data_IF_135182118312
#
_entry.id   IF_135182118312
#
_cell.length_a   1.000
_cell.length_b   1.000
_cell.length_c   1.000
_cell.angle_alpha   90.00
_cell.angle_beta   90.00
_cell.angle_gamma   90.00
#
_symmetry.space_group_name_H-M   'P 1'
#
loop_
_entity.id
_entity.type
_entity.pdbx_description
1 polymer ?
#
# COMPACT_ATOMS: atom_id res chain seq x y z
N UNK A 1 45.89 -50.63 -0.98
CA UNK A 1 45.43 -50.05 -2.34
C UNK A 1 43.66 -49.78 -2.70
N UNK A 2 43.38 -48.69 -2.61
CA UNK A 2 41.93 -48.45 -2.99
C UNK A 2 40.83 -49.52 -2.24
N UNK A 3 40.22 -48.50 -1.45
CA UNK A 3 38.75 -47.74 -1.79
C UNK A 3 37.51 -48.75 -2.45
N UNK A 4 36.23 -49.01 -0.91
CA UNK A 4 35.14 -48.06 -0.60
C UNK A 4 34.02 -47.98 -1.83
N UNK A 5 32.54 -47.96 -1.03
CA UNK A 5 31.69 -47.57 -1.23
C UNK A 5 30.74 -47.59 -2.69
N UNK A 6 29.77 -47.86 -2.61
CA UNK A 6 28.65 -47.62 -3.63
C UNK A 6 27.13 -47.54 -3.04
N UNK A 7 27.10 -46.38 -2.83
CA UNK A 7 25.37 -46.13 -2.69
C UNK A 7 24.85 -44.67 -3.45
N UNK A 8 23.40 -45.17 -3.66
CA UNK A 8 22.62 -44.27 -4.35
C UNK A 8 21.74 -44.26 -5.20
N UNK A 9 20.41 -44.89 -5.58
CA UNK A 9 19.36 -44.03 -5.81
C UNK A 9 19.30 -43.06 -6.54
N UNK A 10 19.05 -42.97 -7.76
CA UNK A 10 19.13 -40.90 -8.69
C UNK A 10 18.59 -41.54 -9.67
N UNK A 11 17.35 -41.79 -10.08
CA UNK A 11 16.55 -41.65 -10.97
C UNK A 11 14.83 -41.44 -11.22
N UNK A 12 14.38 -41.61 -9.94
CA UNK A 12 13.16 -41.03 -10.07
C UNK A 12 12.77 -39.37 -9.70
N UNK A 13 13.45 -38.61 -10.19
CA UNK A 13 13.31 -36.84 -9.61
C UNK A 13 12.90 -36.16 -10.67
N UNK A 14 12.69 -36.60 -12.16
CA UNK A 14 12.25 -35.95 -13.00
C UNK A 14 11.03 -35.81 -14.00
N UNK A 15 10.49 -37.33 -13.72
CA UNK A 15 8.93 -37.60 -14.32
C UNK A 15 8.16 -37.32 -13.18
N UNK A 16 8.11 -37.26 -12.24
CA UNK A 16 6.80 -36.97 -11.07
C UNK A 16 6.68 -34.94 -11.35
N UNK A 17 7.65 -34.54 -11.89
CA UNK A 17 7.52 -32.80 -12.21
C UNK A 17 6.94 -32.97 -13.07
N UNK A 18 6.51 -33.77 -14.42
CA UNK A 18 5.71 -33.75 -15.37
C UNK A 18 4.65 -33.92 -15.38
N UNK A 19 4.31 -35.47 -13.91
CA UNK A 19 2.51 -35.30 -14.16
C UNK A 19 2.22 -34.29 -13.37
N UNK A 20 2.90 -33.36 -12.54
CA UNK A 20 2.47 -32.04 -11.95
C UNK A 20 1.81 -31.00 -12.79
N UNK A 21 1.50 -31.16 -14.02
CA UNK A 21 1.11 -30.02 -14.99
C UNK A 21 -0.25 -30.46 -15.24
N UNK A 22 -0.65 -31.28 -15.11
CA UNK A 22 -2.12 -31.20 -15.74
C UNK A 22 -2.74 -30.96 -14.14
N UNK A 23 -2.10 -31.20 -12.77
CA UNK A 23 -2.61 -30.84 -11.81
C UNK A 23 -3.18 -30.06 -11.38
N UNK A 24 -1.35 -28.72 -11.37
CA UNK A 24 -1.39 -27.29 -11.37
C UNK A 24 -2.18 -26.39 -12.17
N UNK A 25 -2.47 -27.06 -13.55
CA UNK A 25 -3.66 -26.30 -14.41
C UNK A 25 -5.19 -26.42 -14.07
N UNK A 26 -5.01 -27.76 -13.55
CA UNK A 26 -6.91 -27.84 -12.85
C UNK A 26 -6.75 -27.28 -11.32
N UNK A 27 -5.72 -27.05 -10.49
CA UNK A 27 -5.96 -25.94 -9.70
C UNK A 27 -6.08 -24.99 -9.50
N UNK A 28 -5.23 -24.41 -10.96
CA UNK A 28 -5.30 -22.97 -11.66
C UNK A 28 -6.75 -22.82 -12.19
N UNK A 29 -7.49 -23.42 -12.39
CA UNK A 29 -8.77 -23.50 -13.13
C UNK A 29 -9.93 -23.46 -12.24
N UNK A 30 -9.41 -24.25 -11.56
CA UNK A 30 -10.25 -24.05 -9.97
C UNK A 30 -10.14 -23.03 -9.16
N UNK A 31 -8.98 -22.24 -8.86
CA UNK A 31 -9.01 -21.47 -8.15
C UNK A 31 -9.67 -20.38 -8.64
N UNK A 32 -9.71 -20.16 -10.02
CA UNK A 32 -10.14 -18.67 -10.76
C UNK A 32 -11.78 -18.92 -10.71
N UNK A 33 -12.14 -20.28 -10.97
CA UNK A 33 -13.43 -20.57 -10.38
C UNK A 33 -14.25 -20.02 -9.29
N UNK A 34 -13.56 -20.71 -7.95
CA UNK A 34 -13.40 -20.64 -6.66
C UNK A 34 -13.36 -18.55 -6.02
N UNK A 35 -12.18 -18.11 -6.80
CA UNK A 35 -12.05 -16.71 -6.66
C UNK A 35 -13.58 -15.79 -7.32
N UNK A 36 -13.74 -16.15 -8.32
CA UNK A 36 -14.97 -15.77 -8.97
C UNK A 36 -16.56 -16.08 -8.08
N UNK A 37 -16.74 -17.51 -7.88
CA UNK A 37 -17.34 -17.47 -7.00
C UNK A 37 -17.70 -16.57 -5.32
N UNK A 38 -16.51 -16.85 -4.60
CA UNK A 38 -16.33 -16.03 -3.43
C UNK A 38 -16.34 -14.76 -3.64
N UNK A 39 -15.66 -13.89 -4.89
CA UNK A 39 -16.04 -12.69 -5.18
C UNK A 39 -17.21 -12.60 -5.58
N UNK A 40 -18.06 -13.41 -6.47
CA UNK A 40 -19.90 -12.74 -6.19
C UNK A 40 -20.54 -12.92 -5.14
N UNK A 41 -19.69 -13.70 -3.84
CA UNK A 41 -20.76 -13.88 -2.69
C UNK A 41 -20.44 -12.15 -2.05
N UNK A 42 -18.95 -11.93 -1.79
CA UNK A 42 -18.64 -10.47 -1.11
C UNK A 42 -19.09 -9.14 -1.80
N UNK A 43 -19.95 -9.51 -3.02
CA UNK A 43 -20.39 -8.49 -4.13
C UNK A 43 -21.77 -8.27 -3.52
N UNK A 44 -22.76 -9.02 -3.08
CA UNK A 44 -24.03 -9.48 -2.75
C UNK A 44 -24.28 -7.74 -2.01
N UNK A 45 -23.69 -7.52 -1.36
CA UNK A 45 -24.45 -5.95 -0.89
C UNK A 45 -23.40 -4.72 -1.15
N UNK A 46 -24.09 -3.90 -2.69
CA UNK A 46 -23.22 -3.29 -3.12
C UNK A 46 -23.51 -1.55 -2.53
N UNK A 47 -22.59 -0.60 -2.36
CA UNK A 47 -22.95 0.48 -1.36
C UNK A 47 -22.44 0.98 -3.20
N UNK A 48 -23.51 2.60 -2.95
CA UNK A 48 -23.18 3.43 -3.99
C UNK A 48 -22.01 4.43 -3.23
N UNK A 49 -21.29 4.38 -3.93
CA UNK A 49 -20.17 5.93 -3.67
C UNK A 49 -20.55 6.83 -4.33
N UNK A 50 -21.01 7.62 -3.16
CA UNK A 50 -21.57 9.09 -3.45
C UNK A 50 -20.63 9.95 -4.41
N UNK A 51 -20.83 10.61 -5.67
CA UNK A 51 -20.30 11.27 -6.28
C UNK A 51 -20.93 12.31 -7.08
N UNK A 52 -20.47 13.80 -6.86
CA UNK A 52 -20.87 14.74 -7.23
C UNK A 52 -20.26 15.51 -8.21
N UNK A 53 -21.04 14.81 -9.15
CA UNK A 53 -20.44 15.60 -10.93
C UNK A 53 -20.09 17.15 -10.98
N UNK A 54 -21.16 17.90 -10.54
CA UNK A 54 -21.09 19.19 -10.98
C UNK A 54 -19.86 19.65 -9.81
N UNK A 55 -19.70 19.25 -8.52
CA UNK A 55 -18.69 19.88 -7.69
C UNK A 55 -17.57 19.13 -8.60
N UNK A 56 -17.27 17.77 -9.03
CA UNK A 56 -16.28 17.49 -10.08
C UNK A 56 -15.65 18.75 -11.11
N UNK A 57 -16.33 18.55 -11.99
CA UNK A 57 -16.63 19.62 -12.74
C UNK A 57 -16.47 21.13 -12.28
N UNK A 58 -17.04 21.89 -11.23
CA UNK A 58 -16.85 23.02 -10.66
C UNK A 58 -15.40 22.95 -9.78
N UNK A 59 -14.48 21.78 -9.66
CA UNK A 59 -13.47 21.72 -9.32
C UNK A 59 -12.41 22.01 -10.41
N UNK A 60 -12.40 21.11 -11.36
CA UNK A 60 -11.53 21.03 -12.75
C UNK A 60 -11.69 22.31 -13.29
N UNK A 61 -12.66 22.84 -13.59
CA UNK A 61 -12.85 24.54 -14.33
C UNK A 61 -11.90 25.39 -13.22
N UNK A 62 -12.27 25.18 -11.87
CA UNK A 62 -10.81 26.03 -10.74
C UNK A 62 -9.45 25.66 -10.95
N UNK A 63 -8.76 24.48 -11.43
CA UNK A 63 -7.63 23.76 -11.32
C UNK A 63 -6.92 24.34 -12.70
N UNK A 64 -7.99 24.36 -13.79
CA UNK A 64 -7.58 24.92 -14.89
C UNK A 64 -6.91 26.30 -14.91
N UNK A 65 -8.01 27.27 -14.29
CA UNK A 65 -7.36 28.55 -14.49
C UNK A 65 -6.47 28.30 -13.30
N UNK A 66 -6.08 28.23 -12.31
CA UNK A 66 -5.17 27.99 -11.67
C UNK A 66 -3.86 27.87 -11.97
N UNK A 67 -3.88 26.01 -13.03
CA UNK A 67 -2.62 25.83 -13.93
C UNK A 67 -2.37 27.12 -14.81
N UNK A 68 -3.23 27.61 -15.78
CA UNK A 68 -3.20 28.85 -16.31
C UNK A 68 -2.30 30.05 -15.59
N UNK A 69 -2.69 30.15 -14.82
CA UNK A 69 -1.87 31.56 -14.16
C UNK A 69 -0.49 31.23 -13.44
N UNK A 70 -0.39 30.15 -13.30
CA UNK A 70 1.03 29.47 -12.97
C UNK A 70 2.00 29.68 -14.26
N UNK A 71 1.24 28.93 -15.36
CA UNK A 71 1.95 28.83 -16.68
C UNK A 71 2.54 30.57 -17.35
N UNK A 72 1.02 31.44 -16.97
CA UNK A 72 1.24 32.48 -17.53
C UNK A 72 2.98 33.71 -16.39
N UNK A 73 2.54 33.31 -15.32
CA UNK A 73 3.66 33.95 -14.29
C UNK A 73 4.99 33.37 -14.94
N UNK A 74 5.39 31.41 -15.02
CA UNK A 74 6.54 31.57 -15.62
C UNK A 74 7.11 31.74 -16.96
N UNK A 75 6.47 32.05 -17.69
CA UNK A 75 6.05 33.07 -19.07
C UNK A 75 6.73 34.13 -18.93
N UNK A 76 6.29 34.56 -17.93
CA UNK A 76 6.89 36.05 -17.27
C UNK A 76 8.12 36.31 -16.81
N UNK A 77 8.33 35.55 -15.84
CA UNK A 77 9.30 35.13 -15.20
C UNK A 77 10.99 34.95 -15.70
N UNK A 78 10.19 34.50 -16.97
CA UNK A 78 11.85 33.73 -17.94
C UNK A 78 12.75 35.10 -18.02
N UNK A 79 12.85 36.36 -17.52
CA UNK A 79 13.73 37.23 -18.01
C UNK A 79 14.74 37.76 -16.80
N UNK A 80 14.32 37.05 -15.36
CA UNK A 80 15.20 37.04 -13.91
C UNK A 80 15.09 35.62 -13.27
N UNK A 81 15.85 35.01 -13.46
CA UNK A 81 16.22 33.59 -12.61
C UNK A 81 16.76 33.44 -11.32
N UNK A 82 16.47 33.21 -10.13
CA UNK A 82 16.79 32.40 -9.27
C UNK A 82 15.34 31.55 -8.37
N UNK A 83 15.71 30.36 -8.71
CA UNK A 83 14.49 29.16 -8.63
C UNK A 83 14.40 28.81 -7.25
N UNK A 84 15.01 29.44 -5.82
CA UNK A 84 14.68 29.80 -4.53
C UNK A 84 13.72 30.17 -4.23
N UNK A 85 13.46 31.63 -5.18
CA UNK A 85 12.35 32.31 -4.60
C UNK A 85 11.16 32.14 -4.37
N UNK A 86 10.68 30.89 -5.06
CA UNK A 86 9.19 30.60 -4.55
C UNK A 86 8.51 30.23 -3.37
N UNK A 87 9.69 30.00 -2.42
CA UNK A 87 9.43 29.36 -1.22
C UNK A 87 9.42 31.01 -0.28
N UNK A 88 9.85 31.73 -0.47
CA UNK A 88 9.66 32.96 0.26
C UNK A 88 8.15 33.63 0.36
N UNK A 89 6.79 32.73 -0.48
CA UNK A 89 5.81 33.94 -0.61
C UNK A 89 5.48 32.83 0.76
N UNK A 90 4.98 31.72 0.82
CA UNK A 90 4.22 31.56 2.49
C UNK A 90 5.58 31.77 3.25
N UNK A 91 7.09 31.19 3.39
CA UNK A 91 7.69 32.04 4.14
C UNK A 91 7.63 33.48 4.83
N UNK A 92 7.83 34.53 4.24
CA UNK A 92 7.44 35.68 3.59
C UNK A 92 6.17 36.44 4.36
N UNK A 93 5.15 35.33 4.16
CA UNK A 93 3.45 35.97 4.46
C UNK A 93 3.70 35.26 5.75
N UNK A 94 4.13 34.08 6.20
CA UNK A 94 4.03 33.64 8.11
C UNK A 94 4.08 35.29 9.33
N UNK A 95 4.99 36.19 8.85
CA UNK A 95 4.92 37.59 9.59
C UNK A 95 3.75 37.93 9.58
N UNK A 96 2.53 37.61 9.29
CA UNK A 96 1.47 38.23 8.66
C UNK A 96 0.20 37.52 9.15
N UNK A 97 0.21 36.30 9.67
CA UNK A 97 -0.47 34.99 9.99
C UNK A 97 -1.11 35.77 11.39
N UNK A 98 -1.96 35.31 12.30
CA UNK A 98 -2.70 35.35 13.24
C UNK A 98 -1.76 34.43 14.06
N UNK A 99 -1.24 35.10 15.66
CA UNK A 99 -0.32 34.34 16.23
C UNK A 99 -1.10 32.74 16.69
N UNK A 100 -2.47 32.45 16.67
CA UNK A 100 -3.32 31.52 16.95
C UNK A 100 -2.96 30.34 15.67
N UNK A 101 -2.43 31.24 14.32
CA UNK A 101 -2.77 30.32 13.04
C UNK A 101 -0.88 29.27 13.36
N UNK A 102 0.15 30.78 13.88
CA UNK A 102 1.72 30.05 14.06
C UNK A 102 1.29 28.78 15.19
N UNK A 103 0.56 28.89 16.30
CA UNK A 103 0.72 27.96 16.97
C UNK A 103 -0.26 26.26 16.32
N UNK A 104 -0.85 26.74 15.79
CA UNK A 104 -1.70 25.41 14.82
C UNK A 104 -1.20 24.94 14.02
N UNK A 105 -0.04 25.57 13.33
CA UNK A 105 0.99 25.30 12.50
C UNK A 105 2.35 24.10 13.01
N UNK A 106 2.84 24.91 14.21
CA UNK A 106 3.61 24.39 15.10
C UNK A 106 2.95 23.07 15.06
N UNK A 107 1.83 22.84 16.09
CA UNK A 107 1.52 21.64 16.49
C UNK A 107 0.92 21.02 15.37
N UNK A 108 0.74 20.67 14.51
CA UNK A 108 0.44 19.78 13.56
C UNK A 108 1.99 19.26 12.96
N UNK A 109 2.68 20.78 12.95
CA UNK A 109 3.89 19.43 12.35
C UNK A 109 4.56 18.63 13.56
N UNK A 110 4.47 18.92 15.05
CA UNK A 110 4.85 18.16 15.73
C UNK A 110 4.28 17.17 16.05
N UNK A 111 3.07 17.22 16.19
CA UNK A 111 1.93 16.03 15.66
C UNK A 111 2.26 15.21 14.39
N UNK A 112 2.48 15.60 13.18
CA UNK A 112 3.53 15.03 12.30
C UNK A 112 4.95 13.93 12.31
N UNK A 113 5.22 15.21 12.81
CA UNK A 113 7.10 14.43 13.05
C UNK A 113 6.57 13.16 14.13
N UNK A 114 6.04 13.34 15.45
CA UNK A 114 5.37 12.26 16.04
C UNK A 114 5.12 10.73 15.61
N UNK A 115 3.98 11.31 14.75
CA UNK A 115 3.18 10.14 14.35
C UNK A 115 3.80 9.66 12.75
N UNK A 116 4.78 10.14 12.44
CA UNK A 116 5.88 9.90 11.14
C UNK A 116 7.29 9.15 11.41
N UNK A 117 7.30 8.32 12.60
CA UNK A 117 8.59 8.02 13.17
C UNK A 117 8.70 6.44 12.33
N UNK A 118 8.10 5.83 12.42
CA UNK A 118 7.62 4.74 11.85
C UNK A 118 6.60 4.16 10.89
N UNK A 119 6.49 3.06 10.10
CA UNK A 119 5.45 2.38 9.18
C UNK A 119 4.20 2.37 10.35
N UNK A 120 4.98 2.23 11.50
CA UNK A 120 3.77 1.67 13.05
C UNK A 120 2.89 2.59 13.26
N UNK A 121 3.96 3.53 13.53
CA UNK A 121 2.99 4.90 14.12
C UNK A 121 2.28 5.92 13.49
N UNK A 122 2.91 5.38 11.98
CA UNK A 122 2.03 6.05 10.60
C UNK A 122 0.05 5.48 10.46
N UNK A 123 0.53 4.12 10.69
CA UNK A 123 -0.65 3.21 10.01
C UNK A 123 -1.77 3.34 11.28
N UNK A 124 -1.11 3.42 12.29
CA UNK A 124 -2.11 3.91 13.84
C UNK A 124 -2.74 4.95 13.46
N UNK A 125 -1.70 6.38 13.07
CA UNK A 125 -2.67 7.38 13.22
C UNK A 125 -3.60 7.81 12.41
N UNK A 126 -3.48 6.88 11.34
CA UNK A 126 -4.45 6.65 10.10
C UNK A 126 -5.73 5.88 10.77
N UNK A 127 -5.63 4.74 11.80
CA UNK A 127 -6.72 4.37 11.74
C UNK A 127 -7.46 4.93 13.32
N UNK A 128 -6.79 5.37 13.70
CA UNK A 128 -7.20 6.34 14.80
C UNK A 128 -8.13 7.96 14.59
N UNK A 129 -7.30 8.26 13.66
CA UNK A 129 -8.42 9.15 13.18
C UNK A 129 -9.28 9.11 12.39
N UNK A 130 -9.23 7.68 11.50
CA UNK A 130 -11.05 7.48 11.05
C UNK A 130 -11.89 6.41 11.75
N UNK A 131 -11.49 6.39 13.14
CA UNK A 131 -12.54 6.02 14.10
C UNK A 131 -13.04 7.30 14.76
N UNK A 132 -12.51 8.63 14.50
CA UNK A 132 -13.17 9.82 15.22
C UNK A 132 -14.13 10.38 13.66
N UNK A 133 -13.32 10.41 12.58
CA UNK A 133 -13.85 11.04 11.37
C UNK A 133 -13.99 9.58 10.38
N UNK A 134 -15.31 8.98 10.55
CA UNK A 134 -15.00 8.11 9.50
C UNK A 134 -15.93 8.61 8.07
N UNK A 135 -16.22 9.99 7.72
CA UNK A 135 -16.94 10.46 6.74
C UNK A 135 -15.15 10.72 5.68
N UNK A 136 -13.67 10.71 6.39
CA UNK A 136 -12.53 10.63 5.84
C UNK A 136 -12.23 9.32 5.21
N UNK A 137 -13.10 8.35 4.29
CA UNK A 137 -12.49 7.04 4.36
C UNK A 137 -11.24 6.76 3.45
N UNK A 138 -10.51 7.95 3.09
CA UNK A 138 -9.40 7.93 2.83
C UNK A 138 -8.29 7.59 3.99
N UNK A 139 -8.84 7.82 5.35
CA UNK A 139 -7.80 7.54 6.16
C UNK A 139 -7.93 6.15 6.61
N UNK A 140 -9.11 5.38 6.43
CA UNK A 140 -9.16 3.95 6.52
C UNK A 140 -8.47 3.01 5.02
N UNK A 141 -8.59 3.50 4.35
CA UNK A 141 -7.58 3.14 3.11
C UNK A 141 -6.28 3.42 3.17
N UNK A 142 -6.20 4.13 3.62
CA UNK A 142 -4.33 4.80 3.67
C UNK A 142 -4.00 4.20 5.06
N UNK A 143 -4.71 3.40 6.05
CA UNK A 143 -4.17 2.67 6.93
C UNK A 143 -4.01 1.12 6.16
N UNK A 144 -4.98 0.31 5.69
CA UNK A 144 -4.45 -0.80 4.74
C UNK A 144 -3.88 -0.19 3.83
N UNK A 145 -3.28 0.52 2.92
CA UNK A 145 -2.30 0.01 1.93
C UNK A 145 -0.84 0.62 3.11
N UNK A 146 -1.05 1.06 4.28
CA UNK A 146 -0.08 1.25 4.31
C UNK A 146 0.33 -0.21 5.53
N UNK A 147 -0.60 -0.98 5.99
CA UNK A 147 -0.13 -1.70 6.87
C UNK A 147 0.36 -3.06 5.38
N UNK A 148 -0.16 -3.24 4.18
CA UNK A 148 0.85 -3.45 3.34
C UNK A 148 2.04 -3.56 3.27
N UNK A 149 2.45 -2.18 3.04
CA UNK A 149 3.80 -1.60 3.23
C UNK A 149 4.74 -2.74 4.31
N UNK A 150 4.05 -2.52 5.38
CA UNK A 150 4.59 -2.74 6.80
C UNK A 150 5.21 -4.58 6.68
N UNK A 151 3.94 -5.11 6.41
CA UNK A 151 4.82 -6.72 5.89
C UNK A 151 5.39 -6.88 4.87
N UNK A 152 5.34 -6.02 3.45
CA UNK A 152 5.98 -6.05 2.30
C UNK A 152 7.81 -5.78 2.94
N UNK A 153 7.55 -4.56 4.12
CA UNK A 153 9.10 -4.65 4.47
C UNK A 153 9.94 -5.80 5.38
N UNK A 154 8.97 -6.21 5.94
CA UNK A 154 9.12 -6.96 7.13
C UNK A 154 10.15 -8.59 6.18
N UNK A 155 8.95 -8.80 5.11
CA UNK A 155 9.15 -10.16 4.83
C UNK A 155 10.76 -10.09 4.12
N UNK A 156 10.96 -8.76 3.61
CA UNK A 156 12.39 -8.82 3.21
C UNK A 156 13.93 -9.61 3.57
N UNK A 157 12.99 -9.86 5.21
CA UNK A 157 14.11 -10.42 6.28
C UNK A 157 12.94 -11.83 6.34
N UNK A 158 12.36 -12.34 5.37
CA UNK A 158 11.73 -13.65 5.82
C UNK A 158 12.34 -14.77 5.16
N UNK A 159 12.43 -16.05 5.75
CA UNK A 159 13.01 -17.28 5.03
C UNK A 159 12.99 -17.08 3.67
N UNK A 160 11.56 -17.30 2.71
CA UNK A 160 11.09 -17.23 1.49
C UNK A 160 11.50 -16.35 0.54
N UNK A 161 11.48 -15.15 1.18
CA UNK A 161 12.11 -13.51 -0.23
C UNK A 161 13.39 -13.40 0.35
N UNK A 162 13.66 -13.76 1.53
CA UNK A 162 15.43 -13.20 1.47
C UNK A 162 16.17 -14.08 1.03
N UNK A 163 15.93 -15.13 0.72
CA UNK A 163 16.84 -15.96 0.17
C UNK A 163 17.16 -16.18 -1.49
N UNK A 164 16.07 -15.50 -1.76
CA UNK A 164 16.00 -14.96 -3.26
C UNK A 164 16.57 -13.55 -3.93
N UNK A 165 16.90 -12.76 -2.90
CA UNK A 165 17.40 -11.93 -2.94
C UNK A 165 18.77 -11.21 -2.47
N UNK A 166 19.67 -10.75 -2.84
CA UNK A 166 20.97 -10.36 -1.51
C UNK A 166 20.19 -9.09 -0.84
N UNK A 167 21.50 -9.14 0.01
CA UNK A 167 21.39 -7.89 1.26
C UNK A 167 21.03 -6.58 0.66
N UNK A 168 21.74 -6.01 -0.20
CA UNK A 168 21.95 -4.78 -1.00
C UNK A 168 20.74 -4.31 -1.98
N UNK A 169 19.87 -5.28 -2.17
CA UNK A 169 18.69 -4.95 -2.87
C UNK A 169 17.65 -4.75 -1.80
N UNK A 170 17.52 -5.72 -0.99
CA UNK A 170 16.72 -5.77 0.26
C UNK A 170 16.38 -4.68 1.04
N UNK A 171 17.42 -4.00 1.20
CA UNK A 171 18.47 -2.55 1.77
C UNK A 171 17.51 -1.64 0.72
N UNK A 172 17.80 -1.84 -0.65
CA UNK A 172 17.54 -0.54 -1.42
C UNK A 172 16.01 -0.72 -1.54
N UNK A 173 15.25 -1.90 -1.18
CA UNK A 173 13.77 -1.84 -1.62
C UNK A 173 13.50 -1.58 0.05
N UNK A 174 13.58 -2.34 0.83
CA UNK A 174 13.04 -1.36 2.36
C UNK A 174 13.16 -0.03 1.97
N UNK A 175 14.34 0.76 1.94
CA UNK A 175 14.34 2.63 2.00
C UNK A 175 13.32 2.74 0.86
N UNK A 176 12.88 2.68 -0.45
CA UNK A 176 12.17 2.98 -1.63
C UNK A 176 11.35 2.58 -0.81
N UNK A 177 10.59 1.98 0.10
CA UNK A 177 9.05 1.18 0.18
C UNK A 177 8.92 2.38 1.48
N UNK A 178 9.61 2.52 2.45
CA UNK A 178 9.84 3.17 3.80
C UNK A 178 9.56 4.90 2.98
N UNK A 179 10.40 5.29 2.23
CA UNK A 179 10.68 6.24 1.60
C UNK A 179 9.30 7.39 1.27
N UNK A 180 8.22 6.25 0.32
CA UNK A 180 7.13 6.24 -0.51
C UNK A 180 6.18 6.47 0.89
N UNK A 181 6.08 5.90 1.85
CA UNK A 181 4.78 6.09 2.97
C UNK A 181 4.99 6.84 3.91
N UNK A 182 6.80 7.18 3.85
CA UNK A 182 6.99 8.80 5.07
C UNK A 182 6.18 10.17 4.05
N UNK A 183 7.11 10.00 3.47
CA UNK A 183 6.54 11.02 2.03
C UNK A 183 5.08 11.24 2.06
N UNK A 184 4.28 10.09 1.65
CA UNK A 184 2.88 10.13 1.36
C UNK A 184 2.11 10.81 3.10
N UNK A 185 2.68 9.82 3.80
CA UNK A 185 2.02 10.34 5.39
C UNK A 185 2.46 11.74 5.53
N UNK A 186 3.76 12.13 5.83
CA UNK A 186 4.04 13.91 5.48
C UNK A 186 3.27 15.25 4.98
N UNK A 187 2.56 14.44 3.92
CA UNK A 187 1.91 15.50 2.45
C UNK A 187 0.45 15.29 3.35
N UNK A 188 -0.26 14.43 3.55
CA UNK A 188 -1.62 14.14 3.51
C UNK A 188 -2.09 13.95 5.06
N UNK A 189 -1.16 13.37 6.58
CA UNK A 189 -1.89 13.39 7.73
C UNK A 189 -1.71 15.15 8.17
N UNK A 190 -1.05 16.53 7.55
CA UNK A 190 -1.47 17.56 8.62
C UNK A 190 -2.73 18.21 7.74
N UNK A 191 -3.19 17.46 6.31
CA UNK A 191 -4.40 18.21 5.71
C UNK A 191 -5.61 17.53 7.02
N UNK A 192 -5.35 15.84 7.08
CA UNK A 192 -6.29 15.18 8.27
C UNK A 192 -6.44 16.23 9.58
N UNK A 193 -4.86 16.36 9.90
CA UNK A 193 -5.35 17.19 11.80
C UNK A 193 -5.87 18.74 11.55
N UNK A 194 -5.80 19.54 10.36
CA UNK A 194 -6.35 20.51 9.67
C UNK A 194 -7.83 20.42 9.81
N UNK A 195 -8.45 19.06 8.89
CA UNK A 195 -10.01 19.14 9.40
C UNK A 195 -10.18 18.53 10.44
N UNK A 196 -9.41 18.52 11.17
CA UNK A 196 -9.81 17.79 12.74
C UNK A 196 -10.03 18.98 13.68
N UNK A 197 -8.86 19.70 13.30
CA UNK A 197 -9.02 21.39 13.57
C UNK A 197 -10.45 22.24 13.49
N UNK A 198 -10.52 21.91 12.07
CA UNK A 198 -11.43 23.17 11.68
C UNK A 198 -12.89 22.88 12.32
N UNK A 199 -12.67 20.84 12.30
CA UNK A 199 -14.04 20.63 12.76
C UNK A 199 -14.73 21.07 14.40
N UNK A 200 -13.36 21.35 15.18
CA UNK A 200 -13.45 21.51 16.64
C UNK A 200 -13.89 22.84 16.96
N UNK A 201 -13.63 23.83 15.72
CA UNK A 201 -13.52 25.59 16.07
C UNK A 201 -15.09 25.56 14.60
N UNK A 202 -15.46 25.02 14.04
CA UNK A 202 -16.98 24.84 13.52
C UNK A 202 -16.66 25.90 12.47
N UNK A 203 -15.32 26.16 11.95
CA UNK A 203 -14.32 26.70 11.27
C UNK A 203 -13.60 26.15 10.06
N UNK A 204 -13.77 26.73 8.48
CA UNK A 204 -12.21 26.30 7.65
C UNK A 204 -11.20 26.54 8.03
N UNK A 205 -10.09 26.26 8.60
CA UNK A 205 -8.89 26.69 8.59
C UNK A 205 -7.74 25.84 7.18
N UNK A 206 -8.72 25.91 6.11
CA UNK A 206 -7.49 25.04 5.11
C UNK A 206 -7.18 26.18 4.25
N UNK A 207 -7.55 27.57 4.18
CA UNK A 207 -6.14 28.29 4.12
C UNK A 207 -4.48 27.93 4.34
N UNK A 208 -4.27 27.49 5.72
CA UNK A 208 -3.37 27.12 6.19
C UNK A 208 -2.60 25.77 5.16
N UNK A 209 -3.14 25.15 4.54
CA UNK A 209 -2.97 24.29 3.84
C UNK A 209 -1.26 24.49 3.18
N UNK A 210 -1.23 25.67 2.87
CA UNK A 210 0.65 25.89 1.61
C UNK A 210 1.68 25.89 2.56
N UNK A 211 1.18 26.02 4.52
CA UNK A 211 2.51 26.32 5.37
C UNK A 211 2.49 25.24 5.27
N UNK A 212 1.61 23.56 5.40
CA UNK A 212 2.24 22.36 5.00
C UNK A 212 2.94 22.21 3.81
N UNK A 213 3.33 22.55 3.05
CA UNK A 213 3.73 22.68 1.40
C UNK A 213 2.76 21.48 0.95
N UNK A 214 1.59 21.21 1.15
CA UNK A 214 0.43 20.67 -0.03
C UNK A 214 0.12 21.68 -0.82
N UNK A 215 0.28 20.60 -1.81
CA UNK A 215 -0.01 21.22 -3.41
C UNK A 215 -1.61 22.21 -3.43
N UNK A 216 -1.44 23.27 -4.18
CA UNK A 216 -2.40 23.92 -4.62
C UNK A 216 -4.00 23.19 -4.95
N UNK A 217 -3.34 21.53 -5.81
CA UNK A 217 -4.40 20.91 -6.12
C UNK A 217 -5.30 20.48 -5.48
N UNK A 218 -4.71 20.22 -3.74
CA UNK A 218 -5.68 19.57 -2.74
C UNK A 218 -6.57 21.06 -2.16
N UNK A 219 -6.66 22.35 -2.28
CA UNK A 219 -7.20 22.98 -1.76
C UNK A 219 -8.46 23.26 -1.72
N UNK A 220 -9.03 23.24 -3.28
CA UNK A 220 -10.51 23.31 -4.05
C UNK A 220 -11.05 21.78 -2.96
N UNK A 221 -10.69 20.83 -3.16
CA UNK A 221 -11.38 19.38 -2.38
C UNK A 221 -11.69 19.51 -0.98
N UNK A 222 -10.88 20.17 -0.46
CA UNK A 222 -10.82 20.57 1.13
C UNK A 222 -12.21 21.25 1.41
N UNK A 223 -12.03 22.26 1.01
CA UNK A 223 -13.13 23.55 0.53
C UNK A 223 -14.37 23.32 0.11
N UNK A 224 -14.31 22.45 -0.72
CA UNK A 224 -15.56 21.71 -1.50
C UNK A 224 -16.27 20.49 -0.03
N UNK A 225 -15.21 19.76 0.40
CA UNK A 225 -15.76 18.65 0.98
C UNK A 225 -16.56 19.16 2.65
N UNK A 226 -15.65 20.62 2.93
CA UNK A 226 -16.25 20.98 4.12
C UNK A 226 -17.47 21.25 3.88
N UNK A 227 -18.40 21.54 2.94
CA UNK A 227 -19.66 21.78 2.56
C UNK A 227 -20.37 20.81 2.26
N UNK A 228 -19.83 19.59 1.61
CA UNK A 228 -20.90 18.91 0.88
C UNK A 228 -20.74 17.64 1.04
N UNK A 229 -19.12 17.10 1.81
CA UNK A 229 -19.05 16.18 3.16
C UNK A 229 -18.84 14.68 1.71
N UNK A 230 -18.30 15.48 0.37
CA UNK A 230 -18.43 13.74 -0.16
C UNK A 230 -17.12 13.24 -0.01
N UNK A 231 -17.46 11.97 0.63
CA UNK A 231 -16.10 11.47 0.84
C UNK A 231 -15.23 11.15 -0.63
N UNK A 232 -16.36 10.37 -1.63
CA UNK A 232 -15.65 9.50 -2.66
C UNK A 232 -14.22 10.59 -3.54
N UNK A 233 -15.15 11.53 -3.57
CA UNK A 233 -14.68 13.15 -4.18
C UNK A 233 -13.42 13.63 -3.12
N UNK A 234 -13.33 13.81 -2.02
CA UNK A 234 -11.92 14.04 -1.38
C UNK A 234 -10.84 12.84 -1.58
N UNK A 235 -11.35 11.62 -1.14
CA UNK A 235 -10.69 10.55 -1.22
C UNK A 235 -9.94 10.05 -2.67
N UNK A 236 -10.74 10.43 -3.67
CA UNK A 236 -10.33 10.39 -5.13
C UNK A 236 -8.82 11.67 -5.05
N UNK A 237 -9.13 12.73 -4.79
CA UNK A 237 -8.21 14.15 -4.73
C UNK A 237 -7.32 13.36 -4.29
N UNK A 238 -7.07 12.97 -2.85
CA UNK A 238 -5.63 12.34 -1.84
C UNK A 238 -5.39 11.49 -2.60
N UNK A 239 -5.85 10.14 -3.40
CA UNK A 239 -5.04 9.04 -4.10
C UNK A 239 -4.12 9.89 -5.41
N UNK A 240 -4.74 11.04 -6.37
CA UNK A 240 -4.30 11.84 -7.43
C UNK A 240 -3.22 12.79 -6.89
N UNK A 241 -2.90 13.28 -5.55
CA UNK A 241 -2.57 14.13 -5.03
C UNK A 241 -1.26 13.05 -4.36
N UNK A 242 -1.75 11.94 -3.67
CA UNK A 242 -0.36 11.11 -2.70
C UNK A 242 1.08 10.70 -4.11
N UNK A 243 -0.59 10.16 -5.55
CA UNK A 243 0.64 9.17 -6.52
C UNK A 243 1.20 10.56 -7.04
N UNK A 244 0.97 11.82 -7.15
CA UNK A 244 1.95 12.39 -7.96
C UNK A 244 3.17 13.24 -6.92
N UNK A 245 2.78 13.28 -5.15
CA UNK A 245 3.45 13.47 -4.24
C UNK A 245 4.72 12.90 -4.59
N UNK A 246 4.82 11.84 -4.60
CA UNK A 246 5.91 10.63 -4.47
C UNK A 246 6.53 10.70 -6.00
N UNK A 247 6.06 10.98 -7.19
CA UNK A 247 6.27 10.53 -8.58
C UNK A 247 8.23 11.05 -8.78
N UNK A 248 8.00 12.68 -8.38
CA UNK A 248 9.35 12.73 -8.84
C UNK A 248 10.07 12.89 -7.48
N UNK A 249 9.65 12.48 -6.30
CA UNK A 249 10.66 12.46 -4.83
C UNK A 249 11.18 11.67 -4.66
N UNK A 250 10.41 10.27 -4.99
CA UNK A 250 10.86 8.67 -4.68
C UNK A 250 10.94 7.86 -6.25
N UNK A 251 9.84 7.76 -7.02
CA UNK A 251 9.90 7.33 -8.16
C UNK A 251 10.81 7.29 -9.10
N UNK A 252 10.88 8.67 -9.61
CA UNK A 252 11.77 8.85 -10.83
C UNK A 252 13.04 9.58 -9.83
N UNK A 253 13.34 9.37 -9.09
CA UNK A 253 14.79 9.53 -7.99
C UNK A 253 15.45 8.70 -9.09
N UNK A 254 17.05 9.08 -8.93
CA UNK A 254 18.07 8.37 -10.09
C UNK A 254 18.32 7.03 -9.08
N UNK A 255 18.78 7.55 -7.69
CA UNK A 255 18.93 6.02 -7.11
C UNK A 255 18.02 5.03 -6.81
N UNK A 256 16.38 5.18 -6.39
CA UNK A 256 15.62 4.55 -6.54
C UNK A 256 15.63 3.72 -8.26
N UNK A 257 15.66 4.40 -9.20
CA UNK A 257 15.07 4.11 -10.29
C UNK A 257 16.48 3.15 -10.71
N UNK A 258 17.82 3.80 -10.34
CA UNK A 258 18.94 2.12 -10.76
C UNK A 258 18.93 1.35 -9.66
N UNK A 259 18.61 1.08 -8.55
CA UNK A 259 19.03 0.65 -7.40
C UNK A 259 17.33 -0.74 -7.06
N UNK A 260 16.28 -0.05 -7.24
CA UNK A 260 15.09 -0.42 -7.38
C UNK A 260 14.50 -0.76 -8.22
N UNK A 261 13.82 0.16 -9.15
CA UNK A 261 12.89 -0.27 -10.22
C UNK A 261 13.51 -0.58 -11.49
N UNK A 262 14.80 -0.33 -11.49
CA UNK A 262 15.32 -0.75 -13.16
C UNK A 262 16.11 -2.46 -12.87
N UNK A 263 15.98 -2.55 -11.20
CA UNK A 263 17.08 -4.28 -11.23
C UNK A 263 16.06 -5.51 -11.90
N UNK A 264 16.80 -6.22 -12.63
CA UNK A 264 16.37 -7.48 -13.06
C UNK A 264 15.44 -8.62 -11.25
N UNK A 265 15.92 -8.13 -9.99
CA UNK A 265 15.22 -8.38 -9.36
C UNK A 265 13.79 -8.05 -8.82
N UNK A 266 13.79 -6.83 -8.90
CA UNK A 266 12.53 -6.01 -9.09
C UNK A 266 11.92 -6.94 -9.97
N UNK A 267 11.68 -7.14 -11.74
CA UNK A 267 10.63 -7.78 -12.40
C UNK A 267 10.50 -8.94 -11.90
N UNK A 268 11.93 -9.39 -11.56
CA UNK A 268 11.37 -11.28 -11.28
C UNK A 268 10.16 -10.86 -9.98
N UNK A 269 10.38 -9.72 -8.58
CA UNK A 269 9.38 -9.80 -7.91
C UNK A 269 8.03 -9.28 -8.70
N UNK A 270 8.40 -8.67 -9.37
CA UNK A 270 6.67 -8.61 -10.25
C UNK A 270 6.33 -9.55 -11.21
N UNK A 271 7.15 -10.16 -11.53
CA UNK A 271 6.63 -11.21 -12.52
C UNK A 271 5.91 -12.62 -11.51
N UNK A 272 6.98 -12.59 -10.72
CA UNK A 272 6.44 -13.43 -9.48
C UNK A 272 4.69 -12.96 -8.74
N UNK A 273 4.37 -11.72 -8.95
CA UNK A 273 2.65 -10.90 -8.64
C UNK A 273 2.89 -10.82 -7.22
N UNK A 274 4.06 -10.68 -6.33
CA UNK A 274 4.01 -10.37 -4.96
C UNK A 274 3.77 -8.94 -4.56
N UNK A 275 3.33 -8.18 -5.87
CA UNK A 275 3.17 -6.44 -6.00
C UNK A 275 1.45 -6.61 -5.76
N UNK A 276 0.66 -7.49 -4.42
CA UNK A 276 -0.66 -7.79 -4.23
C UNK A 276 -0.71 -6.72 -2.88
N UNK A 277 -1.88 -5.85 -3.08
CA UNK A 277 -2.30 -5.08 -1.96
C UNK A 277 -4.06 -5.64 -1.54
N UNK A 278 -3.86 -6.59 -0.63
CA UNK A 278 -4.31 -7.30 0.21
C UNK A 278 -5.45 -6.79 1.72
N UNK A 279 -6.53 -7.22 2.10
CA UNK A 279 -7.00 -6.88 2.91
C UNK A 279 -7.73 -7.84 3.51
N UNK A 280 -7.12 -8.39 5.32
CA UNK A 280 -7.90 -9.40 5.55
C UNK A 280 -9.38 -9.19 6.01
N UNK A 281 -10.36 -10.53 6.08
CA UNK A 281 -12.13 -9.88 6.45
C UNK A 281 -12.18 -10.61 7.96
N UNK A 282 -12.49 -9.99 8.80
CA UNK A 282 -13.19 -10.85 9.63
C UNK A 282 -11.86 -10.98 10.99
N UNK A 283 -12.57 -11.77 12.15
CA UNK A 283 -11.78 -12.30 13.36
C UNK A 283 -10.59 -13.49 12.52
N UNK A 284 -9.31 -13.25 13.43
CA UNK A 284 -8.35 -14.28 13.36
C UNK A 284 -9.34 -15.76 13.29
N UNK A 285 -9.91 -15.76 14.51
CA UNK A 285 -10.42 -17.07 14.91
C UNK A 285 -11.93 -17.65 14.37
N UNK A 286 -12.41 -17.16 13.39
CA UNK A 286 -13.51 -17.29 12.48
C UNK A 286 -13.65 -17.81 11.74
N UNK A 287 -13.55 -19.92 11.64
CA UNK A 287 -13.92 -19.89 9.72
C UNK A 287 -14.84 -19.00 9.48
N UNK A 288 -14.49 -18.64 7.82
CA UNK A 288 -15.80 -17.73 7.31
C UNK A 288 -16.87 -18.67 6.82
N UNK A 289 -18.18 -18.71 7.31
CA UNK A 289 -18.95 -19.73 6.65
C UNK A 289 -18.92 -19.68 5.28
N UNK A 290 -19.14 -19.13 4.63
CA UNK A 290 -19.18 -19.24 3.33
C UNK A 290 -17.88 -20.10 2.53
N UNK A 291 -16.65 -20.60 3.27
CA UNK A 291 -15.93 -21.46 3.05
C UNK A 291 -15.42 -22.68 3.40
N UNK A 292 -16.60 -23.63 4.06
CA UNK A 292 -17.01 -24.84 4.86
C UNK A 292 -16.15 -25.57 4.30
N UNK A 293 -16.26 -25.50 2.75
CA UNK A 293 -15.74 -26.57 2.15
C UNK A 293 -14.34 -26.40 1.28
N UNK A 294 -13.66 -25.35 1.62
CA UNK A 294 -12.44 -24.70 1.09
C UNK A 294 -10.95 -25.43 1.92
N UNK A 295 -10.36 -25.82 1.19
CA UNK A 295 -8.88 -26.43 1.59
C UNK A 295 -7.89 -25.49 1.70
N UNK A 296 -8.08 -24.25 2.44
CA UNK A 296 -7.21 -23.14 2.74
C UNK A 296 -7.22 -22.77 3.96
N UNK A 297 -6.55 -21.85 4.57
CA UNK A 297 -6.82 -21.87 6.03
C UNK A 297 -7.38 -20.31 5.75
N UNK A 298 -8.51 -20.40 6.64
CA UNK A 298 -10.08 -19.84 6.74
C UNK A 298 -9.65 -18.17 7.42
N UNK A 299 -8.62 -17.40 6.84
CA UNK A 299 -8.81 -15.76 6.72
C UNK A 299 -9.56 -15.50 4.93
N UNK A 300 -10.51 -15.28 4.05
CA UNK A 300 -10.96 -14.75 3.15
C UNK A 300 -9.75 -13.33 3.42
N UNK A 301 -9.50 -13.14 2.21
CA UNK A 301 -8.31 -11.81 1.87
C UNK A 301 -9.09 -11.18 0.24
N UNK A 302 -9.26 -10.17 0.47
CA UNK A 302 -9.58 -9.23 -0.59
C UNK A 302 -8.52 -8.38 -1.29
N UNK A 303 -8.76 -8.35 -2.17
CA UNK A 303 -7.55 -7.06 -3.13
C UNK A 303 -7.67 -7.00 -4.46
N UNK A 304 -6.71 -6.16 -4.99
CA UNK A 304 -5.83 -6.66 -6.24
C UNK A 304 -4.44 -6.74 -6.36
N UNK A 305 -4.14 -7.50 -7.37
CA UNK A 305 -2.97 -7.16 -7.96
C UNK A 305 -2.13 -6.09 -8.65
N UNK A 306 -1.00 -5.21 -8.42
CA UNK A 306 -1.43 -3.89 -8.89
C UNK A 306 -0.09 -4.97 -9.88
N UNK A 307 0.32 -4.43 -10.93
CA UNK A 307 0.98 -4.34 -12.41
C UNK A 307 1.67 -2.78 -12.67
N UNK A 308 2.86 -2.78 -13.47
CA UNK A 308 3.52 -1.88 -13.69
C UNK A 308 3.53 -0.64 -12.55
N UNK A 309 4.21 -0.62 -11.12
CA UNK A 309 4.60 0.24 -10.37
C UNK A 309 4.56 1.81 -10.76
N UNK A 310 5.80 1.60 -12.23
CA UNK A 310 6.63 3.35 -12.93
C UNK A 310 5.62 4.05 -12.66
N UNK A 311 4.28 3.32 -13.70
CA UNK A 311 3.35 4.12 -14.31
C UNK A 311 2.21 5.23 -13.29
N UNK A 312 2.43 6.52 -13.01
CA UNK A 312 1.62 7.27 -11.90
C UNK A 312 -0.05 7.00 -12.47
N UNK A 313 -0.33 6.58 -13.22
CA UNK A 313 -1.88 6.65 -14.17
C UNK A 313 -2.03 5.43 -13.50
N UNK A 314 -1.43 3.91 -13.53
CA UNK A 314 -2.08 2.82 -13.14
C UNK A 314 -1.86 2.58 -11.72
N UNK A 315 -0.97 3.59 -10.55
CA UNK A 315 -1.13 3.34 -9.86
C UNK A 315 -2.48 4.23 -8.86
N UNK A 316 -2.65 5.51 -9.73
CA UNK A 316 -4.22 6.04 -9.52
C UNK A 316 -5.02 5.24 -9.42
N UNK A 317 -5.07 4.53 -10.74
CA UNK A 317 -6.28 3.48 -10.86
C UNK A 317 -6.42 2.48 -10.30
N UNK A 318 -5.12 1.74 -9.94
CA UNK A 318 -4.85 1.19 -8.29
C UNK A 318 -5.76 1.13 -7.13
N UNK A 319 -4.91 2.44 -6.46
CA UNK A 319 -5.76 3.12 -5.65
C UNK A 319 -7.46 3.43 -6.07
N UNK A 320 -7.89 4.07 -6.81
CA UNK A 320 -9.37 4.21 -6.62
C UNK A 320 -10.22 2.67 -6.68
N UNK A 321 -9.87 1.94 -7.05
CA UNK A 321 -10.16 0.33 -7.40
C UNK A 321 -10.36 -0.44 -5.78
N UNK A 322 -9.07 0.00 -5.30
CA UNK A 322 -8.87 -0.22 -3.68
C UNK A 322 -9.96 0.52 -2.90
N UNK A 323 -10.15 1.84 -3.28
CA UNK A 323 -11.57 2.37 -2.37
C UNK A 323 -12.74 2.15 -2.74
N UNK A 324 -13.07 2.02 -3.92
CA UNK A 324 -14.30 1.03 -4.51
C UNK A 324 -14.20 -0.07 -4.12
N UNK A 325 -13.46 -1.16 -4.25
CA UNK A 325 -13.62 -2.43 -3.14
C UNK A 325 -14.23 -2.32 -1.42
N UNK A 326 -12.96 -1.22 -0.82
CA UNK A 326 -13.38 -0.96 0.39
C UNK A 326 -15.09 -0.55 0.97
N UNK A 327 -14.95 0.61 -0.02
CA UNK A 327 -16.13 1.12 0.45
C UNK A 327 -17.85 1.11 -0.20
N UNK A 328 -17.49 -0.09 -1.23
CA UNK A 328 -18.59 -0.06 -2.45
C UNK A 328 -18.77 -1.14 -1.81
N UNK A 329 -18.81 -1.96 -1.38
CA UNK A 329 -18.88 -3.53 -0.59
C UNK A 329 -19.19 -3.18 0.46
N UNK A 330 -20.40 -3.18 1.40
CA UNK A 330 -20.66 -3.53 2.63
C UNK A 330 -19.83 -4.83 3.52
N UNK A 331 -20.34 -5.52 3.04
CA UNK A 331 -19.47 -6.66 3.73
C UNK A 331 -17.82 -6.64 3.75
N UNK A 332 -17.38 -5.96 2.35
CA UNK A 332 -15.68 -5.65 2.67
C UNK A 332 -15.65 -4.48 3.91
N UNK A 333 -16.30 -3.59 3.77
CA UNK A 333 -16.45 -2.44 4.47
C UNK A 333 -16.13 -3.38 5.86
N UNK A 334 -17.34 -4.08 6.38
CA UNK A 334 -17.30 -4.55 7.90
C UNK A 334 -16.36 -5.59 8.23
N UNK A 335 -15.90 -6.15 7.29
CA UNK A 335 -15.17 -7.11 7.00
C UNK A 335 -13.74 -7.02 7.49
N UNK A 336 -13.29 -6.08 6.98
CA UNK A 336 -11.78 -4.99 7.06
C UNK A 336 -11.78 -4.22 8.16
N UNK A 337 -12.85 -3.32 8.73
CA UNK A 337 -13.07 -2.48 9.85
C UNK A 337 -12.82 -3.97 11.30
N UNK A 338 -14.01 -4.89 11.10
CA UNK A 338 -13.38 -5.72 12.30
C UNK A 338 -12.43 -6.49 12.30
N UNK A 339 -11.41 -6.58 11.08
CA UNK A 339 -10.44 -7.15 10.99
C UNK A 339 -9.12 -6.22 12.25
N UNK A 340 -9.18 -4.55 11.38
CA UNK A 340 -8.64 -3.85 11.94
C UNK A 340 -8.21 -3.72 13.53
N UNK A 341 -9.41 -3.52 14.38
CA UNK A 341 -10.14 -3.45 15.50
C UNK A 341 -9.64 -5.15 16.67
N UNK A 342 -9.45 -5.82 15.70
CA UNK A 342 -9.00 -7.78 16.51
C UNK A 342 -7.49 -7.84 15.97
N UNK A 343 -6.80 -7.18 14.88
CA UNK A 343 -5.46 -7.46 14.46
C UNK A 343 -4.44 -6.09 14.93
N UNK A 344 -3.87 -6.28 15.82
CA UNK A 344 -2.65 -4.78 16.24
C UNK A 344 -1.87 -4.31 14.85
N UNK A 345 -1.73 -3.85 14.50
CA UNK A 345 -0.15 -3.54 13.31
C UNK A 345 1.04 -3.62 14.09
N UNK A 346 1.74 -4.84 13.70
CA UNK A 346 2.70 -4.78 13.80
C UNK A 346 3.87 -5.08 12.50
N UNK A 347 3.64 -4.74 11.65
CA UNK A 347 4.35 -5.34 9.88
C UNK A 347 4.78 -6.49 10.05
N UNK A 348 3.58 -7.67 10.60
CA UNK A 348 4.28 -8.99 9.97
C UNK A 348 2.98 -9.64 9.31
N UNK A 349 3.98 -10.36 8.18
CA UNK A 349 2.31 -10.80 7.47
C UNK A 349 1.49 -11.95 8.83
N UNK A 350 2.11 -12.64 9.73
CA UNK A 350 1.21 -13.43 10.57
C UNK A 350 -0.25 -12.71 11.16
N UNK A 351 -0.33 -11.36 10.86
CA UNK A 351 -1.39 -10.83 10.95
C UNK A 351 -2.64 -10.83 10.05
N UNK A 352 -1.85 -10.79 8.92
CA UNK A 352 -3.12 -11.75 7.73
C UNK A 352 -3.50 -12.89 8.18
N UNK A 353 -2.42 -13.76 7.87
CA UNK A 353 -2.52 -15.38 8.52
C UNK A 353 -1.25 -15.68 8.86
N UNK A 354 -2.19 -16.04 10.68
CA UNK A 354 -1.29 -16.84 11.51
C UNK A 354 -1.23 -18.09 11.08
N UNK A 355 -2.22 -18.87 10.19
CA UNK A 355 -2.01 -20.23 10.27
C UNK A 355 -0.57 -20.40 9.90
N UNK A 356 -0.63 -19.51 8.60
CA UNK A 356 0.92 -19.88 7.87
C UNK A 356 1.70 -19.02 7.70
N UNK A 357 2.12 -17.81 8.51
CA UNK A 357 2.64 -16.83 9.29
C UNK A 357 3.56 -17.35 10.71
N UNK A 358 4.27 -17.18 11.06
CA UNK A 358 4.83 -16.92 12.55
C UNK A 358 5.75 -16.23 12.83
N UNK A 359 6.10 -15.00 14.15
CA UNK A 359 7.04 -13.86 14.21
C UNK A 359 8.07 -14.90 15.09
N UNK A 360 7.86 -16.37 15.77
CA UNK A 360 8.41 -17.06 16.26
C UNK A 360 9.88 -17.85 15.64
N UNK A 361 10.75 -17.54 15.46
CA UNK A 361 11.91 -18.62 14.65
C UNK A 361 12.30 -19.57 14.69
N UNK A 362 11.76 -20.15 16.33
CA UNK A 362 11.55 -21.45 16.80
C UNK A 362 10.50 -22.63 16.13
N UNK A 363 9.73 -21.56 15.61
CA UNK A 363 8.40 -22.85 15.13
C UNK A 363 8.29 -22.91 13.90
N UNK A 364 9.43 -21.91 13.04
CA UNK A 364 9.37 -22.26 11.96
C UNK A 364 10.17 -22.99 11.27
N UNK A 365 9.60 -23.09 9.86
CA UNK A 365 10.32 -24.28 8.69
C UNK A 365 11.58 -23.79 8.68
N UNK A 366 12.49 -24.94 9.51
CA UNK A 366 14.23 -24.63 8.68
C UNK A 366 14.54 -25.99 7.82
N UNK A 367 13.52 -26.14 6.96
CA UNK A 367 13.72 -27.17 5.66
C UNK A 367 14.22 -26.35 4.29
N UNK A 368 14.88 -27.25 3.70
CA UNK A 368 15.70 -26.52 2.19
C UNK A 368 14.43 -27.41 1.27
N UNK A 369 13.18 -27.17 2.14
CA UNK A 369 11.88 -28.07 1.53
C UNK A 369 10.50 -27.41 1.51
N UNK A 370 10.75 -25.81 1.49
CA UNK A 370 9.32 -25.17 2.16
C UNK A 370 8.33 -25.80 0.78
N UNK A 371 8.74 -25.71 -0.16
CA UNK A 371 7.68 -25.53 -1.21
C UNK A 371 6.78 -27.25 -1.17
N UNK A 372 7.52 -28.12 -0.88
CA UNK A 372 6.90 -29.12 -1.03
C UNK A 372 6.14 -29.47 0.58
N UNK A 373 5.89 -28.76 1.67
CA UNK A 373 4.92 -28.39 2.63
C UNK A 373 3.90 -27.88 2.67
N UNK A 374 4.23 -26.85 1.92
CA UNK A 374 3.35 -26.05 1.41
C UNK A 374 2.05 -26.30 0.61
N UNK A 375 2.89 -27.50 -0.38
CA UNK A 375 2.40 -27.94 -1.47
C UNK A 375 1.24 -29.21 -0.52
N UNK A 376 1.70 -30.08 0.26
CA UNK A 376 1.10 -30.80 0.42
C UNK A 376 -0.02 -30.79 1.63
N UNK A 377 0.09 -29.97 2.10
CA UNK A 377 -0.26 -29.66 3.71
C UNK A 377 -1.62 -28.34 3.17
N UNK A 378 -2.81 -28.28 3.47
CA UNK A 378 -3.58 -26.65 3.08
C UNK A 378 -3.07 -25.73 4.88
N UNK A 379 -2.91 -26.82 5.82
CA UNK A 379 -2.28 -26.24 7.12
C UNK A 379 -0.85 -26.32 7.61
N UNK A 380 -0.23 -25.25 8.04
CA UNK A 380 1.21 -25.92 8.43
C UNK A 380 0.86 -26.06 9.88
N UNK A 381 1.21 -27.92 10.26
CA UNK A 381 1.02 -27.73 11.48
C UNK A 381 2.30 -26.92 13.03
N UNK A 382 1.33 -26.22 13.43
CA UNK A 382 2.12 -25.58 14.61
C UNK A 382 3.52 -26.20 14.64
N UNK A 383 4.46 -25.14 14.50
CA UNK A 383 5.80 -25.36 14.20
C UNK A 383 6.70 -25.86 13.44
N UNK A 384 5.56 -25.96 12.35
CA UNK A 384 5.97 -25.38 10.67
C UNK A 384 5.72 -24.34 9.97
N UNK A 385 5.60 -23.06 10.40
CA UNK A 385 5.27 -22.06 9.71
C UNK A 385 5.99 -21.25 9.14
N UNK A 386 5.33 -20.57 7.84
CA UNK A 386 6.79 -19.48 7.47
C UNK A 386 7.18 -18.17 8.42
N UNK A 387 8.05 -17.86 8.38
CA UNK A 387 9.09 -16.77 9.35
C UNK A 387 8.40 -16.15 8.63
N UNK A 388 7.72 -14.44 9.40
CA UNK A 388 7.68 -13.43 8.92
C UNK A 388 8.25 -12.64 10.39
N UNK A 389 8.94 -11.78 10.31
CA UNK A 389 9.54 -10.96 11.28
C UNK A 389 8.13 -9.91 11.69
N UNK A 390 8.56 -9.27 12.94
CA UNK A 390 7.74 -7.99 13.33
C UNK A 390 8.65 -7.07 12.58
N UNK A 391 8.28 -5.64 12.12
CA UNK A 391 8.99 -4.42 11.34
C UNK A 391 10.20 -4.34 12.44
N UNK A 392 9.69 -4.00 13.51
CA UNK A 392 10.87 -3.53 14.37
C UNK A 392 12.13 -3.83 15.01
N UNK A 393 11.38 -5.69 14.69
CA UNK A 393 12.86 -6.27 15.25
C UNK A 393 13.81 -6.79 14.08
N UNK A 394 13.83 -6.29 12.94
CA UNK A 394 14.43 -6.42 11.85
C UNK A 394 14.55 -4.85 10.74
N UNK A 395 14.24 -4.12 10.71
CA UNK A 395 14.33 -2.59 10.45
C UNK A 395 14.52 -1.54 11.23
N UNK A 396 15.16 -0.44 11.70
CA UNK A 396 15.75 0.74 12.37
C UNK A 396 15.02 1.78 11.75
N UNK A 397 14.73 2.53 12.01
CA UNK A 397 14.45 4.28 11.88
C UNK A 397 15.40 5.09 11.03
N UNK A 398 15.22 5.25 10.05
CA UNK A 398 16.78 5.32 9.07
C UNK A 398 16.28 7.13 8.72
N UNK A 399 17.53 8.09 8.77
CA UNK A 399 17.56 9.03 8.51
C UNK A 399 17.59 9.21 7.31
N UNK A 400 16.20 10.23 6.75
CA UNK A 400 16.20 10.62 5.45
C UNK A 400 16.74 11.61 5.24
N UNK A 401 17.63 11.83 3.91
CA UNK A 401 17.88 12.54 2.65
C UNK A 401 16.57 13.84 2.61
N UNK A 402 17.12 15.22 2.91
CA UNK A 402 16.28 16.68 2.58
C UNK A 402 15.17 16.16 1.32
N UNK A 403 14.02 16.55 1.75
CA UNK A 403 12.70 16.54 0.58
C UNK A 403 12.89 17.36 0.13
N UNK A 404 12.76 17.27 -1.50
CA UNK A 404 12.93 18.66 -2.29
C UNK A 404 11.15 18.91 -1.99
N UNK A 405 11.26 20.41 -1.87
CA UNK A 405 10.09 21.27 -1.56
C UNK A 405 9.55 21.73 -3.20
N UNK A 406 8.58 21.56 -3.57
CA UNK A 406 7.93 22.12 -5.18
C UNK A 406 6.63 21.53 -4.96
N UNK A 407 5.38 22.41 -5.58
CA UNK A 407 4.03 21.64 -6.17
C UNK A 407 4.36 21.18 -7.25
N UNK A 408 3.83 19.45 -7.04
CA UNK A 408 3.47 19.40 -8.06
C UNK A 408 2.76 19.92 -9.53
N UNK A 409 1.73 20.63 -8.88
CA UNK A 409 0.45 21.00 -9.49
C UNK A 409 1.05 21.94 -10.33
N UNK A 410 1.65 21.67 -11.68
CA UNK A 410 1.53 23.04 -12.39
C UNK A 410 0.64 22.90 -14.10
N UNK A 411 0.42 21.70 -14.28
CA UNK A 411 -0.35 21.58 -15.70
C UNK A 411 -1.73 20.27 -15.39
N UNK A 412 -2.56 20.39 -16.33
CA UNK A 412 -3.82 20.06 -15.88
C UNK A 412 -4.13 18.48 -16.42
N UNK A 413 -2.81 18.43 -16.66
CA UNK A 413 -3.21 16.43 -17.50
C UNK A 413 -3.21 15.56 -16.55
N UNK A 414 -3.26 15.58 -14.91
CA UNK A 414 -3.67 14.65 -13.83
C UNK A 414 -4.67 14.72 -13.69
N UNK A 415 -5.86 16.06 -14.06
CA UNK A 415 -7.50 16.46 -13.41
C UNK A 415 -7.96 14.73 -14.59
N UNK A 416 -7.58 14.47 -15.39
CA UNK A 416 -8.08 13.51 -16.42
C UNK A 416 -9.00 12.08 -15.16
N UNK A 417 -7.54 12.14 -14.05
CA UNK A 417 -8.12 10.47 -13.29
C UNK A 417 -9.07 11.12 -12.30
N UNK A 418 -9.70 12.39 -12.33
CA UNK A 418 -10.92 12.61 -11.67
C UNK A 418 -12.11 12.43 -11.84
N UNK A 419 -12.44 11.34 -11.61
CA UNK A 419 -13.63 10.57 -12.03
C UNK A 419 -14.24 9.76 -10.77
N UNK A 420 -15.55 9.40 -11.10
CA UNK A 420 -16.37 8.13 -10.24
C UNK A 420 -15.22 6.72 -10.31
N UNK A 421 -14.75 6.60 -8.85
CA UNK A 421 -14.41 5.30 -9.01
C UNK A 421 -15.14 3.96 -9.86
N UNK A 422 -14.61 2.74 -10.02
CA UNK A 422 -14.89 2.08 -10.52
C UNK A 422 -14.91 0.68 -9.30
N UNK A 423 -16.37 -0.17 -9.10
CA UNK A 423 -16.14 -0.94 -8.30
C UNK A 423 -15.23 -2.17 -8.96
N UNK A 424 -14.15 -2.91 -8.27
CA UNK A 424 -13.82 -4.07 -9.51
C UNK A 424 -14.75 -5.54 -8.74
N UNK A 425 -14.71 -6.05 -9.92
CA UNK A 425 -15.96 -7.33 -9.86
C UNK A 425 -14.54 -8.50 -9.49
N UNK A 426 -13.64 -9.03 -9.86
CA UNK A 426 -12.98 -9.90 -8.70
C UNK A 426 -12.06 -9.48 -8.11
N UNK A 427 -12.69 -9.73 -6.51
CA UNK A 427 -12.06 -9.18 -5.75
C UNK A 427 -11.70 -9.94 -4.16
N UNK A 428 -11.74 -11.03 -4.73
CA UNK A 428 -10.99 -12.45 -3.38
C UNK A 428 -9.81 -12.29 -4.14
N UNK A 429 -8.62 -12.57 -3.40
CA UNK A 429 -7.27 -12.71 -3.16
C UNK A 429 -7.05 -13.49 -2.70
N UNK A 430 -7.48 -14.45 -2.02
CA UNK A 430 -7.70 -15.94 -0.54
C UNK A 430 -6.31 -16.82 -1.91
N UNK A 431 -7.21 -17.61 -3.05
CA UNK A 431 -6.46 -18.05 -3.79
C UNK A 431 -5.33 -17.61 -4.44
N UNK A 432 -5.64 -16.54 -4.47
CA UNK A 432 -4.51 -15.98 -5.84
C UNK A 432 -3.12 -15.95 -5.17
N UNK A 433 -3.06 -14.95 -3.92
CA UNK A 433 -2.09 -15.13 -2.84
C UNK A 433 -1.58 -15.91 -2.04
N UNK A 434 -2.82 -17.28 -2.11
CA UNK A 434 -1.69 -18.34 -1.93
C UNK A 434 -0.93 -19.33 -2.90
N UNK A 435 -1.19 -18.80 -4.44
CA UNK A 435 -0.67 -19.51 -5.38
C UNK A 435 0.20 -18.92 -5.25
N UNK A 436 0.59 -17.42 -5.41
CA UNK A 436 1.88 -16.55 -5.15
C UNK A 436 2.69 -17.03 -4.54
N UNK A 437 2.23 -17.10 -3.00
CA UNK A 437 3.56 -17.67 -2.14
C UNK A 437 3.87 -19.42 -2.52
N UNK A 438 2.83 -19.91 -2.91
CA UNK A 438 3.88 -21.47 -3.54
C UNK A 438 5.33 -21.30 -4.76
N UNK A 439 4.22 -20.35 -5.63
CA UNK A 439 5.15 -20.20 -6.32
C UNK A 439 6.60 -19.76 -6.04
N UNK A 440 6.83 -18.81 -4.91
CA UNK A 440 7.91 -18.15 -4.41
C UNK A 440 8.59 -19.17 -3.63
N UNK A 441 7.94 -20.19 -3.08
CA UNK A 441 8.23 -21.10 -2.26
C UNK A 441 8.89 -22.19 -3.18
N UNK A 442 8.63 -22.60 -4.34
CA UNK A 442 9.14 -23.46 -5.51
C UNK A 442 10.66 -22.57 -6.04
N UNK A 443 10.16 -21.46 -6.41
CA UNK A 443 11.58 -20.89 -6.80
C UNK A 443 12.45 -20.92 -5.47
N UNK A 444 12.27 -20.62 -4.29
CA UNK A 444 13.13 -20.76 -3.27
C UNK A 444 14.07 -21.88 -2.96
N UNK A 445 13.14 -23.31 -2.88
CA UNK A 445 13.86 -24.31 -2.98
C UNK A 445 14.63 -24.56 -3.98
N UNK A 446 14.21 -23.93 -5.26
CA UNK A 446 15.19 -24.38 -6.36
C UNK A 446 16.63 -23.46 -6.17
N UNK A 447 16.28 -22.41 -5.62
CA UNK A 447 17.44 -21.48 -5.36
C UNK A 447 18.62 -22.29 -4.35
N UNK A 448 17.78 -23.12 -3.32
CA UNK A 448 18.63 -23.63 -2.11
C UNK A 448 19.42 -24.61 -2.84
N UNK A 449 18.79 -25.44 -3.73
CA UNK A 449 19.43 -26.76 -4.83
C UNK A 449 20.81 -26.54 -5.44
N UNK A 450 20.49 -25.57 -5.93
CA UNK A 450 21.74 -24.58 -7.16
C UNK A 450 23.35 -24.46 -6.72
N UNK A 451 22.81 -23.70 -5.50
CA UNK A 451 23.96 -23.00 -4.34
C UNK A 451 24.47 -23.76 -3.03
N UNK A 452 24.98 -25.02 -2.75
CA UNK A 452 24.71 -25.88 -1.69
C UNK A 452 25.81 -25.29 -0.81
#
# INVERSE_FOLDING_TARGET
MSHSKGFKTGRQSIWSLLFSVPRAAAEAFGGLTAAWIASSELRRYPKDLAWNEGAARSITCLLDKTAEGCQRERAGQTMRFDPLLRDSTAENNLGQLPAQDHLLIQRIHEAVTEANKSNITRTRAYLEFYEDYPEIHWALLAHMVSRNAGWNMSDLQSGLMSDLTDNRFKSHLYRFLERCNALIFQDAYPQLLLYKFSKQKEQSYFHLLPYFHVSAFMSPFWERFWIDRNSSLLTVALIINEQNYIENRVVRHPYFRKNVLDAPSFQLHELARLNQIIFPLGDTRCRHDLFKQSILPLRPLVGLTMKHFDDPSTRIKAGKSLYAMLFGYEDIYRGVFKYVHCSPHLGSRSEYWPALFTTQRNKTMNSLVESKELLQSEWLTNGHQLYSPLLEDVWHDTEYEPIPRFDWFQEPTMLRHLSKPIRPFLVDMTHAHRTALERTAFAHDLSGHLNP
#
